data_IF_754594097451
#
_entry.id   IF_754594097451
#
_cell.length_a   1.000
_cell.length_b   1.000
_cell.length_c   1.000
_cell.angle_alpha   90.00
_cell.angle_beta   90.00
_cell.angle_gamma   90.00
#
_symmetry.space_group_name_H-M   'P 1'
#
loop_
_entity.id
_entity.type
_entity.pdbx_description
1 polymer ?
#
# COMPACT_ATOMS: atom_id res chain seq x y z
N UNK A 1 8.83 0.33 55.39
CA UNK A 1 8.51 0.08 53.88
C UNK A 1 7.51 1.11 53.34
N UNK A 2 8.31 2.28 52.69
CA UNK A 2 6.73 3.31 51.80
C UNK A 2 6.42 2.33 50.51
N UNK A 3 5.07 2.38 51.00
CA UNK A 3 4.76 2.00 49.08
C UNK A 3 4.15 3.48 48.76
N UNK A 4 5.49 3.05 47.68
CA UNK A 4 5.94 4.29 46.77
C UNK A 4 4.40 4.09 46.38
N UNK A 5 3.12 5.19 46.82
CA UNK A 5 1.81 5.35 45.88
C UNK A 5 2.90 6.17 44.89
N UNK A 6 2.33 5.72 43.45
CA UNK A 6 3.15 6.31 42.14
C UNK A 6 1.29 7.14 41.48
N UNK A 7 1.68 8.46 42.31
CA UNK A 7 0.38 9.28 42.36
C UNK A 7 0.59 9.86 41.01
N UNK A 8 -0.11 9.18 39.80
CA UNK A 8 -0.13 9.71 38.68
C UNK A 8 -0.98 11.54 38.83
N UNK A 9 -0.47 12.21 38.02
CA UNK A 9 -1.03 13.48 38.09
C UNK A 9 -2.21 12.96 36.89
N UNK A 10 -3.26 13.49 36.70
CA UNK A 10 -4.52 14.13 36.05
C UNK A 10 -3.57 14.52 34.35
N UNK A 11 -2.84 15.29 34.68
CA UNK A 11 -2.28 16.02 33.59
C UNK A 11 -1.48 14.93 32.81
N UNK A 12 -0.40 13.91 33.54
CA UNK A 12 0.39 13.14 33.05
C UNK A 12 -0.59 12.01 32.37
N UNK A 13 -1.32 11.33 33.08
CA UNK A 13 -2.87 10.64 32.42
C UNK A 13 -3.34 11.17 31.19
N UNK A 14 -3.53 12.48 31.30
CA UNK A 14 -4.20 12.54 29.88
C UNK A 14 -3.03 12.95 28.72
N UNK A 15 -1.82 13.37 29.09
CA UNK A 15 -0.50 13.20 28.05
C UNK A 15 -0.30 12.20 27.21
N UNK A 16 -0.20 11.02 28.64
CA UNK A 16 -0.05 9.65 28.27
C UNK A 16 -1.51 8.91 27.16
N UNK A 17 -2.02 9.00 27.67
CA UNK A 17 -3.76 8.79 26.79
C UNK A 17 -3.41 9.76 25.25
N UNK A 18 -3.44 10.74 25.27
CA UNK A 18 -3.04 11.45 23.75
C UNK A 18 -2.26 10.93 22.75
N UNK A 19 -0.81 10.71 23.46
CA UNK A 19 0.06 10.07 23.05
C UNK A 19 -0.30 8.80 22.41
N UNK A 20 -1.04 7.71 23.03
CA UNK A 20 -1.30 6.56 22.82
C UNK A 20 -2.28 6.45 21.73
N UNK A 21 -3.33 7.31 21.78
CA UNK A 21 -4.44 7.12 21.01
C UNK A 21 -3.91 7.51 19.63
N UNK A 22 -3.13 8.88 19.67
CA UNK A 22 -2.44 9.55 18.56
C UNK A 22 -1.64 8.31 17.70
N UNK A 23 -1.18 7.52 18.37
CA UNK A 23 -0.03 6.46 17.78
C UNK A 23 -0.95 5.11 17.24
N UNK A 24 -2.09 5.02 18.21
CA UNK A 24 -3.19 3.96 17.63
C UNK A 24 -3.51 4.36 16.32
N UNK A 25 -4.21 5.80 16.40
CA UNK A 25 -4.71 5.93 15.19
C UNK A 25 -3.86 6.01 14.17
N UNK A 26 -3.00 6.68 14.18
CA UNK A 26 -1.86 6.58 12.89
C UNK A 26 -1.83 5.33 12.34
N UNK A 27 -1.71 4.22 13.79
CA UNK A 27 -1.21 2.46 12.99
C UNK A 27 -2.50 2.25 12.17
N UNK A 28 -3.61 2.48 13.08
CA UNK A 28 -4.69 2.15 11.89
C UNK A 28 -5.38 2.68 11.03
N UNK A 29 -4.64 4.21 10.54
CA UNK A 29 -4.66 4.46 9.17
C UNK A 29 -3.70 3.84 8.29
N UNK A 30 -2.53 3.43 8.85
CA UNK A 30 -1.08 2.73 7.84
C UNK A 30 -1.74 1.70 7.26
N UNK A 31 -2.01 0.43 8.12
CA UNK A 31 -2.85 -0.48 8.05
C UNK A 31 -4.38 -0.82 7.54
N UNK A 32 -4.89 0.37 7.43
CA UNK A 32 -6.37 0.66 6.51
C UNK A 32 -5.69 0.93 5.20
N UNK A 33 -4.68 1.67 4.96
CA UNK A 33 -4.49 1.82 3.52
C UNK A 33 -3.63 0.81 3.02
N UNK A 34 -2.71 0.27 3.68
CA UNK A 34 -2.14 -1.24 3.04
C UNK A 34 -3.44 -2.70 2.92
N UNK A 35 -4.40 -2.17 3.44
CA UNK A 35 -6.00 -3.12 2.74
C UNK A 35 -6.40 -2.47 1.94
N UNK A 36 -6.45 -0.98 1.22
CA UNK A 36 -7.19 -0.50 0.65
C UNK A 36 -5.72 -0.96 -0.85
N UNK A 37 -4.39 -0.62 -0.29
CA UNK A 37 -3.68 -1.62 -1.66
C UNK A 37 -3.97 -2.61 -2.25
N UNK A 38 -4.04 -3.52 -1.20
CA UNK A 38 -4.39 -4.96 -1.46
C UNK A 38 -5.92 -5.43 -2.05
N UNK A 39 -6.91 -4.66 -1.18
CA UNK A 39 -8.00 -4.12 -2.47
C UNK A 39 -8.19 -4.27 -3.94
N UNK A 40 -7.73 -2.93 -4.17
CA UNK A 40 -7.47 -2.28 -5.43
C UNK A 40 -6.60 -3.11 -6.06
N UNK A 41 -5.52 -4.03 -5.78
CA UNK A 41 -4.73 -5.04 -6.38
C UNK A 41 -6.12 -6.03 -6.78
N UNK A 42 -6.50 -6.42 -6.15
CA UNK A 42 -7.35 -7.51 -6.30
C UNK A 42 -8.34 -7.22 -7.63
N UNK A 43 -9.01 -6.04 -6.97
CA UNK A 43 -9.94 -5.42 -7.79
C UNK A 43 -9.29 -5.54 -9.30
N UNK A 44 -8.11 -4.77 -9.49
CA UNK A 44 -7.32 -4.39 -10.85
C UNK A 44 -7.17 -5.65 -11.20
N UNK A 45 -6.68 -6.96 -10.98
CA UNK A 45 -6.15 -7.69 -11.26
C UNK A 45 -7.68 -8.61 -12.29
N UNK A 46 -8.30 -8.69 -11.21
CA UNK A 46 -9.97 -9.26 -11.90
C UNK A 46 -10.18 -8.64 -12.83
N UNK A 47 -10.36 -7.27 -12.92
CA UNK A 47 -10.55 -6.25 -14.29
C UNK A 47 -10.16 -6.55 -15.26
N UNK A 48 -8.56 -6.70 -15.45
CA UNK A 48 -7.37 -6.93 -16.44
C UNK A 48 -7.39 -9.04 -16.80
N UNK A 49 -8.29 -9.16 -15.54
CA UNK A 49 -8.28 -10.92 -16.30
C UNK A 49 -6.95 -11.48 -15.74
N UNK A 50 -5.98 -10.74 -15.36
CA UNK A 50 -4.63 -11.17 -15.01
C UNK A 50 -4.65 -12.55 -13.40
N UNK A 51 -3.79 -13.49 -13.81
CA UNK A 51 -3.99 -14.27 -13.05
C UNK A 51 -3.65 -14.05 -11.15
N UNK A 52 -4.54 -14.41 -10.06
CA UNK A 52 -4.23 -13.61 -8.68
C UNK A 52 -3.40 -14.66 -8.20
N UNK A 53 -1.84 -14.80 -8.27
CA UNK A 53 -0.89 -15.81 -7.46
C UNK A 53 -0.96 -15.43 -5.89
N UNK A 54 -0.82 -16.43 -4.91
CA UNK A 54 -0.44 -16.59 -3.94
C UNK A 54 0.61 -15.71 -3.66
N UNK A 55 1.45 -15.64 -4.54
CA UNK A 55 3.01 -15.02 -4.14
C UNK A 55 2.50 -13.50 -4.02
N UNK A 56 1.85 -13.11 -4.88
CA UNK A 56 1.33 -11.45 -4.49
C UNK A 56 1.06 -11.32 -2.97
N UNK A 57 -0.27 -11.76 -2.92
CA UNK A 57 -0.59 -11.98 -1.44
C UNK A 57 0.35 -11.80 -0.59
N UNK A 58 1.83 -13.05 -0.49
CA UNK A 58 2.78 -13.18 0.50
C UNK A 58 3.87 -11.62 0.40
N UNK A 59 3.80 -11.21 -0.76
CA UNK A 59 4.94 -9.52 -0.73
C UNK A 59 3.42 -8.95 -0.06
N UNK A 60 2.55 -8.56 -0.09
CA UNK A 60 1.87 -7.87 0.67
C UNK A 60 2.05 -7.93 1.92
N UNK A 61 1.62 -9.11 2.41
CA UNK A 61 1.78 -9.88 4.47
C UNK A 61 3.39 -10.03 4.73
N UNK A 62 4.30 -8.98 3.41
CA UNK A 62 5.64 -9.08 3.58
C UNK A 62 5.55 -7.22 3.82
N UNK A 63 5.10 -6.74 3.25
CA UNK A 63 4.98 -4.85 3.43
C UNK A 63 4.29 -4.77 4.87
N UNK A 64 3.23 -5.52 5.18
CA UNK A 64 2.22 -5.11 6.32
C UNK A 64 4.14 -5.43 7.64
N UNK A 65 4.55 -6.51 7.32
CA UNK A 65 5.67 -7.16 8.45
C UNK A 65 6.54 -5.86 8.57
N UNK A 66 6.90 -5.21 7.89
CA UNK A 66 7.61 -4.34 7.39
C UNK A 66 7.29 -3.04 7.89
N UNK A 67 6.06 -2.90 7.49
CA UNK A 67 5.65 -1.19 8.08
C UNK A 67 4.93 -1.77 10.14
N UNK A 68 4.91 -2.50 10.38
CA UNK A 68 4.93 -3.05 11.74
C UNK A 68 6.17 -2.26 12.65
N UNK A 69 7.22 -3.41 11.76
CA UNK A 69 9.03 -2.72 12.31
C UNK A 69 8.78 -1.38 12.29
N UNK A 70 9.13 -0.54 11.47
CA UNK A 70 9.21 0.61 11.62
C UNK A 70 8.29 1.37 12.15
N UNK A 71 6.91 1.09 12.43
CA UNK A 71 5.85 1.96 13.77
C UNK A 71 6.53 1.54 14.58
N UNK A 72 7.02 0.31 15.16
CA UNK A 72 7.32 -0.15 16.78
C UNK A 72 8.60 0.51 16.77
N UNK A 73 9.68 0.70 15.80
CA UNK A 73 11.20 1.84 16.23
C UNK A 73 10.48 3.00 16.29
N UNK A 74 9.72 3.45 15.56
CA UNK A 74 8.99 4.97 15.95
C UNK A 74 8.46 5.48 17.06
N UNK A 75 7.43 4.35 17.67
CA UNK A 75 7.19 4.01 18.89
C UNK A 75 8.40 4.28 19.99
N UNK A 76 9.33 3.45 19.35
CA UNK A 76 9.98 3.82 20.80
C UNK A 76 10.74 4.82 20.89
N UNK A 77 10.98 5.38 19.84
CA UNK A 77 11.85 6.78 19.81
C UNK A 77 10.88 7.77 19.92
N UNK A 78 9.83 7.76 20.03
CA UNK A 78 8.80 8.83 20.79
C UNK A 78 8.36 8.50 22.19
N UNK A 79 8.76 7.16 23.03
CA UNK A 79 8.77 7.42 24.29
C UNK A 79 9.75 7.41 25.22
N UNK A 80 11.18 7.62 24.53
CA UNK A 80 12.21 7.50 25.07
C UNK A 80 12.17 9.38 24.76
N UNK A 81 11.85 9.85 23.84
CA UNK A 81 11.46 11.26 23.95
C UNK A 81 10.60 11.93 24.35
N UNK A 82 9.09 11.55 24.83
CA UNK A 82 8.39 11.18 25.77
C UNK A 82 8.39 11.56 27.43
N UNK A 83 9.39 10.49 27.67
CA UNK A 83 10.06 10.34 29.10
C UNK A 83 11.12 11.39 29.37
N UNK A 84 11.82 11.61 28.39
CA UNK A 84 12.98 12.85 28.99
C UNK A 84 12.63 13.92 28.89
N UNK A 85 12.00 14.24 27.93
CA UNK A 85 11.47 15.70 28.07
C UNK A 85 10.13 16.02 29.21
N UNK A 86 9.28 14.72 29.61
CA UNK A 86 8.54 14.84 30.65
C UNK A 86 9.44 15.06 31.97
N UNK A 87 10.87 14.69 32.13
CA UNK A 87 11.51 14.80 33.31
C UNK A 87 11.96 16.23 33.14
N UNK A 88 12.38 17.17 31.84
CA UNK A 88 11.99 18.53 31.94
C UNK A 88 11.26 19.21 32.22
N UNK A 89 9.88 18.33 32.10
CA UNK A 89 8.74 19.43 32.14
C UNK A 89 8.12 19.94 31.23
N UNK A 90 8.87 19.45 30.23
CA UNK A 90 8.26 19.48 28.49
C UNK A 90 7.42 18.52 27.96
N UNK A 91 6.50 19.02 27.71
CA UNK A 91 5.64 18.51 26.59
C UNK A 91 5.67 18.43 25.12
N UNK A 92 5.35 16.67 24.53
CA UNK A 92 5.95 16.39 23.37
C UNK A 92 4.84 16.15 22.65
N UNK A 93 5.02 15.44 21.42
CA UNK A 93 4.08 15.08 20.54
C UNK A 93 4.44 14.00 19.55
N UNK A 94 3.80 12.68 19.42
CA UNK A 94 4.70 11.73 18.90
C UNK A 94 5.01 11.85 17.15
N UNK A 95 6.19 12.82 17.16
CA UNK A 95 6.60 13.17 16.04
C UNK A 95 6.96 11.83 14.91
N UNK A 96 7.92 11.29 15.78
CA UNK A 96 8.22 10.29 14.73
C UNK A 96 7.35 9.03 14.41
N UNK A 97 6.31 8.74 15.07
CA UNK A 97 5.48 8.13 14.46
C UNK A 97 4.47 8.76 13.47
N UNK A 98 4.01 9.70 13.78
CA UNK A 98 3.70 10.78 12.63
C UNK A 98 4.55 10.76 11.40
N UNK A 99 5.59 10.75 11.40
CA UNK A 99 6.47 11.29 10.25
C UNK A 99 6.18 9.53 9.41
N UNK A 100 6.71 8.01 10.07
CA UNK A 100 7.03 7.59 9.31
C UNK A 100 5.70 7.04 8.93
N UNK A 101 4.69 7.20 9.27
CA UNK A 101 3.27 6.73 8.93
C UNK A 101 2.71 7.83 8.04
N UNK A 102 3.33 8.76 7.98
CA UNK A 102 2.85 9.84 6.87
C UNK A 102 3.83 9.62 5.67
N UNK A 103 5.01 8.75 5.67
CA UNK A 103 5.80 8.35 4.93
C UNK A 103 4.93 6.94 3.89
N UNK A 104 4.81 6.23 4.99
CA UNK A 104 4.00 4.89 4.97
C UNK A 104 2.86 4.69 3.69
N UNK A 105 2.02 5.94 4.04
CA UNK A 105 0.84 6.41 3.74
C UNK A 105 0.87 6.73 2.10
N UNK A 106 2.11 7.72 1.79
CA UNK A 106 2.43 8.10 0.83
C UNK A 106 2.99 7.04 -0.05
N UNK A 107 3.59 6.20 0.06
CA UNK A 107 4.22 5.12 -0.25
C UNK A 107 3.07 4.27 -1.16
N UNK A 108 2.00 3.63 -0.32
CA UNK A 108 1.09 3.09 -0.92
C UNK A 108 -0.43 3.70 -1.77
N UNK A 109 -0.36 5.16 -1.43
CA UNK A 109 -1.02 6.07 -2.34
C UNK A 109 -0.03 6.16 -3.91
N UNK A 110 0.67 6.15 -3.64
CA UNK A 110 1.68 6.22 -5.01
C UNK A 110 1.25 4.75 -5.76
N UNK A 111 1.01 3.63 -5.42
CA UNK A 111 0.75 2.31 -5.89
C UNK A 111 -0.76 2.18 -6.06
N UNK A 112 -1.32 2.81 -5.82
CA UNK A 112 -2.51 2.87 -6.04
C UNK A 112 -2.96 3.90 -7.08
N UNK A 113 -2.17 5.09 -7.23
CA UNK A 113 -2.19 5.80 -8.66
C UNK A 113 -1.67 5.00 -9.41
N UNK A 114 -0.48 4.04 -9.59
CA UNK A 114 0.12 3.19 -10.31
C UNK A 114 -1.12 2.13 -11.11
N UNK A 115 -1.88 1.74 -10.10
CA UNK A 115 -2.40 0.69 -10.88
C UNK A 115 -4.14 1.06 -11.41
N UNK A 116 -4.05 2.56 -11.09
CA UNK A 116 -5.11 3.35 -11.74
C UNK A 116 -4.84 3.74 -12.90
N UNK A 117 -3.55 4.00 -13.02
CA UNK A 117 -2.99 4.38 -14.38
C UNK A 117 -2.94 2.96 -15.26
N UNK A 118 -2.49 2.05 -15.10
CA UNK A 118 -2.50 1.21 -15.54
C UNK A 118 -4.10 0.56 -16.42
N UNK A 119 -4.82 0.61 -15.16
CA UNK A 119 -6.25 0.30 -15.41
C UNK A 119 -6.61 1.31 -16.82
N UNK A 120 -6.33 2.85 -16.76
CA UNK A 120 -7.01 3.41 -18.12
C UNK A 120 -5.91 3.16 -19.59
N UNK A 121 -4.68 2.70 -18.98
CA UNK A 121 -4.08 2.48 -20.25
C UNK A 121 -4.30 1.27 -20.97
N UNK A 122 -5.05 0.40 -20.22
CA UNK A 122 -5.02 -0.95 -20.73
C UNK A 122 -6.59 -1.07 -21.49
N UNK A 123 -7.08 -0.40 -20.85
CA UNK A 123 -8.54 0.23 -21.40
C UNK A 123 -8.26 1.11 -22.70
N UNK A 124 -7.51 1.74 -23.15
CA UNK A 124 -7.34 2.32 -24.45
C UNK A 124 -6.86 1.71 -25.15
N UNK A 125 -5.76 1.31 -25.02
CA UNK A 125 -5.34 -0.08 -26.11
C UNK A 125 -6.07 -0.96 -26.42
N UNK A 126 -7.14 -1.96 -25.77
CA UNK A 126 -7.98 -2.57 -26.35
C UNK A 126 -9.03 -1.65 -27.02
N UNK A 127 -9.43 -0.06 -26.99
CA UNK A 127 -10.05 0.42 -27.86
C UNK A 127 -9.78 0.77 -29.38
N UNK A 128 -8.09 1.23 -28.98
CA UNK A 128 -7.47 1.17 -29.75
C UNK A 128 -7.13 0.31 -30.99
N UNK A 129 -7.40 -1.13 -30.48
CA UNK A 129 -7.29 -2.36 -31.30
C UNK A 129 -9.06 -2.53 -32.16
N UNK A 130 -10.14 -2.36 -31.02
CA UNK A 130 -11.95 -2.35 -31.76
C UNK A 130 -11.81 -1.40 -32.83
N UNK A 131 -11.13 0.12 -32.63
CA UNK A 131 -11.44 0.87 -34.25
C UNK A 131 -10.18 0.52 -35.13
N UNK A 132 -9.00 -0.13 -34.81
CA UNK A 132 -8.62 -0.43 -36.05
C UNK A 132 -8.70 -1.51 -36.39
N UNK A 133 -9.45 -2.94 -36.09
CA UNK A 133 -9.89 -4.44 -36.70
C UNK A 133 -11.49 -3.10 -37.54
N UNK A 134 -12.35 -2.49 -37.00
CA UNK A 134 -13.59 -1.77 -37.10
C UNK A 134 -13.42 -0.94 -38.04
N UNK A 135 -12.19 -0.26 -38.22
CA UNK A 135 -11.92 0.46 -39.50
C UNK A 135 -10.85 0.28 -40.32
N UNK A 136 -10.50 -1.32 -40.45
CA UNK A 136 -10.26 -2.10 -41.20
C UNK A 136 -11.15 -2.32 -42.47
N UNK A 137 -11.10 -1.71 -43.69
CA UNK A 137 -11.97 -1.84 -44.62
C UNK A 137 -11.76 -3.23 -45.69
N UNK A 138 -10.65 -4.18 -45.04
CA UNK A 138 -10.70 -5.25 -46.18
C UNK A 138 -10.04 -6.54 -45.33
N UNK A 139 -10.51 -7.21 -45.34
CA UNK A 139 -9.77 -8.72 -44.67
C UNK A 139 -8.49 -8.77 -44.72
N UNK A 140 -7.73 -8.13 -45.36
CA UNK A 140 -6.13 -8.38 -45.79
C UNK A 140 -5.81 -7.32 -44.05
N UNK A 141 -6.44 -6.26 -43.56
CA UNK A 141 -5.60 -5.54 -42.72
C UNK A 141 -6.87 -6.06 -41.66
N UNK A 142 -8.05 -7.01 -41.42
CA UNK A 142 -8.41 -7.65 -40.34
C UNK A 142 -7.38 -9.07 -39.97
N UNK A 143 -7.24 -9.41 -41.10
CA UNK A 143 -6.02 -10.52 -40.88
C UNK A 143 -4.62 -10.00 -40.12
N UNK A 144 -4.10 -8.87 -40.46
CA UNK A 144 -3.06 -8.33 -39.97
C UNK A 144 -3.01 -7.85 -38.40
N UNK A 145 -4.36 -7.50 -38.30
CA UNK A 145 -4.83 -7.17 -36.54
C UNK A 145 -4.63 -8.26 -35.63
N UNK A 146 -5.63 -9.63 -36.75
CA UNK A 146 -6.14 -10.85 -35.30
C UNK A 146 -4.47 -11.31 -35.30
N UNK A 147 -3.73 -11.26 -36.37
CA UNK A 147 -2.12 -12.48 -36.01
C UNK A 147 -1.32 -11.29 -35.40
N UNK A 148 -1.51 -9.85 -34.87
CA UNK A 148 -0.60 -8.64 -33.98
C UNK A 148 -1.03 -9.67 -32.67
N UNK A 149 -2.35 -9.65 -32.64
CA UNK A 149 -3.16 -9.75 -31.06
C UNK A 149 -2.90 -11.47 -31.06
N UNK A 150 -2.73 -11.99 -31.62
CA UNK A 150 -2.38 -13.48 -31.64
C UNK A 150 -0.62 -13.62 -31.45
N UNK A 151 -0.49 -12.80 -31.85
CA UNK A 151 1.39 -12.82 -31.72
C UNK A 151 1.09 -12.55 -30.04
N UNK A 152 0.88 -11.30 -29.89
CA UNK A 152 0.88 -10.19 -28.39
C UNK A 152 0.15 -11.59 -27.46
N UNK A 153 -0.74 -12.64 -27.66
CA UNK A 153 -1.26 -13.09 -26.66
C UNK A 153 -0.08 -14.61 -26.92
N UNK A 154 0.42 -14.78 -27.71
CA UNK A 154 1.41 -15.95 -27.65
C UNK A 154 2.70 -15.57 -26.62
N UNK A 155 2.89 -14.59 -26.77
CA UNK A 155 4.43 -13.43 -26.02
C UNK A 155 3.46 -13.76 -24.14
N UNK A 156 2.32 -13.43 -23.96
CA UNK A 156 2.08 -13.01 -22.84
C UNK A 156 2.32 -14.86 -22.06
N UNK A 157 2.00 -15.99 -22.77
CA UNK A 157 1.75 -17.04 -22.33
C UNK A 157 3.33 -17.99 -22.23
N UNK A 158 4.38 -17.19 -23.08
CA UNK A 158 5.69 -17.95 -22.90
C UNK A 158 6.17 -16.92 -21.78
N UNK A 159 6.04 -15.87 -21.85
CA UNK A 159 6.67 -15.36 -19.95
C UNK A 159 5.94 -15.71 -19.17
N UNK A 160 4.57 -16.29 -19.07
CA UNK A 160 4.03 -16.97 -17.81
C UNK A 160 4.77 -18.17 -17.39
N UNK A 161 4.80 -19.17 -18.78
CA UNK A 161 5.63 -20.83 -18.39
C UNK A 161 6.58 -20.31 -17.72
N UNK A 162 7.61 -19.17 -18.22
CA UNK A 162 9.00 -19.15 -17.92
C UNK A 162 8.70 -18.77 -16.25
N UNK A 163 8.13 -18.19 -15.74
CA UNK A 163 8.19 -17.47 -14.11
C UNK A 163 7.76 -18.53 -13.44
N UNK A 164 7.43 -19.65 -13.84
CA UNK A 164 6.71 -21.35 -13.44
C UNK A 164 7.17 -22.36 -13.54
N UNK A 165 8.93 -22.04 -14.05
CA UNK A 165 10.16 -23.13 -13.87
C UNK A 165 11.08 -22.29 -12.41
#
# INVERSE_FOLDING_TARGET
MDIVELQFTPEFIHSVATHLITCVVMWALVVSAAFIDLWDRVYTQNKLKKPLTSHLMRKTLGKIGEYWRFLLIALIIDVVIFTSCSLLGVKTFPICTLLFSASLLIIETKSLIEHARERKSTAADMQRIIQSVVSAASDRDAKKVIQYVADYIGEEKNVNQKIEE
#
